data_IF_395597576818
#
_entry.id   IF_395597576818
#
_cell.length_a   1.000
_cell.length_b   1.000
_cell.length_c   1.000
_cell.angle_alpha   90.00
_cell.angle_beta   90.00
_cell.angle_gamma   90.00
#
_symmetry.space_group_name_H-M   'P 1'
#
loop_
_entity.id
_entity.type
_entity.pdbx_description
1 polymer ?
#
# COMPACT_ATOMS: atom_id res chain seq x y z
N UNK A 1 2.31 -15.35 10.41
CA UNK A 1 0.96 -15.15 9.99
C UNK A 1 -0.01 -16.05 9.62
N UNK A 2 -0.92 -16.65 9.96
CA UNK A 2 -1.66 -17.51 10.05
C UNK A 2 -2.82 -17.88 9.31
N UNK A 3 -1.99 -17.70 8.09
CA UNK A 3 -3.01 -17.78 6.58
C UNK A 3 -2.88 -19.47 6.27
N UNK A 4 -3.54 -19.49 6.17
CA UNK A 4 -4.50 -21.18 5.35
C UNK A 4 -3.84 -21.09 4.20
N UNK A 5 -3.23 -22.35 3.23
CA UNK A 5 -3.39 -22.52 1.73
C UNK A 5 -4.20 -23.38 1.38
N UNK A 6 -5.43 -23.13 1.54
CA UNK A 6 -6.56 -24.49 1.05
C UNK A 6 -6.54 -24.51 -0.19
N UNK A 7 -6.60 -25.19 -1.17
CA UNK A 7 -6.01 -25.44 -2.39
C UNK A 7 -7.79 -25.38 -2.98
N UNK A 8 -8.02 -24.53 -4.00
CA UNK A 8 -9.46 -24.63 -4.90
C UNK A 8 -9.66 -25.51 -5.59
N UNK A 9 -10.71 -25.64 -5.69
CA UNK A 9 -11.38 -26.37 -6.89
C UNK A 9 -10.45 -26.13 -8.40
N UNK A 10 -10.42 -26.67 -9.04
CA UNK A 10 -10.39 -26.13 -10.81
C UNK A 10 -11.29 -25.91 -11.35
N UNK A 11 -11.42 -24.51 -12.36
CA UNK A 11 -10.05 -24.30 -12.64
C UNK A 11 -9.68 -22.95 -11.96
N UNK A 12 -8.44 -22.48 -11.55
CA UNK A 12 -7.91 -21.57 -10.72
C UNK A 12 -8.05 -20.19 -11.38
N UNK A 13 -8.19 -19.90 -12.71
CA UNK A 13 -9.32 -19.04 -13.76
C UNK A 13 -10.28 -18.79 -13.26
N UNK A 14 -11.11 -17.60 -13.17
CA UNK A 14 -12.52 -17.66 -13.01
C UNK A 14 -13.09 -16.91 -14.66
N UNK A 15 -14.12 -17.94 -14.92
CA UNK A 15 -14.42 -17.04 -16.38
C UNK A 15 -15.52 -16.04 -15.83
N UNK A 16 -14.62 -14.56 -15.88
CA UNK A 16 -15.25 -13.69 -15.73
C UNK A 16 -15.95 -12.72 -16.87
N UNK A 17 -17.43 -12.36 -16.77
CA UNK A 17 -17.56 -11.04 -17.74
C UNK A 17 -17.32 -10.04 -17.70
N UNK A 18 -16.77 -9.16 -18.36
CA UNK A 18 -16.06 -7.71 -18.12
C UNK A 18 -17.10 -6.78 -17.62
N UNK A 19 -18.32 -6.80 -18.14
CA UNK A 19 -19.44 -5.87 -17.92
C UNK A 19 -20.04 -6.08 -16.70
N UNK A 20 -19.68 -7.12 -15.28
CA UNK A 20 -19.56 -6.94 -13.98
C UNK A 20 -18.61 -6.54 -13.27
N UNK A 21 -17.77 -6.22 -13.73
CA UNK A 21 -16.62 -5.52 -13.29
C UNK A 21 -16.70 -3.34 -13.32
N UNK A 22 -16.95 -3.16 -12.16
CA UNK A 22 -17.31 -1.49 -12.18
C UNK A 22 -16.19 -0.89 -11.92
N UNK A 23 -16.21 0.18 -12.74
CA UNK A 23 -15.07 1.37 -11.89
C UNK A 23 -15.46 1.59 -10.55
N UNK A 24 -14.14 1.72 -9.62
CA UNK A 24 -14.26 1.84 -7.90
C UNK A 24 -13.89 0.27 -7.49
N UNK A 25 -13.74 -0.52 -7.94
CA UNK A 25 -14.16 -1.94 -7.80
C UNK A 25 -12.49 -2.53 -7.34
N UNK A 26 -12.26 -3.11 -6.14
CA UNK A 26 -10.93 -3.04 -5.58
C UNK A 26 -10.49 -4.23 -5.33
N UNK A 27 -8.90 -4.66 -6.31
CA UNK A 27 -8.62 -5.51 -6.07
C UNK A 27 -7.46 -6.14 -5.04
N UNK A 28 -7.81 -6.74 -4.55
CA UNK A 28 -6.61 -7.05 -3.29
C UNK A 28 -5.86 -8.19 -3.92
N UNK A 29 -4.84 -8.40 -4.22
CA UNK A 29 -3.47 -9.42 -4.55
C UNK A 29 -2.60 -9.69 -3.70
N UNK A 30 -2.05 -11.16 -3.80
CA UNK A 30 -1.33 -11.86 -3.07
C UNK A 30 -0.86 -12.88 -4.01
N UNK A 31 0.84 -12.41 -4.02
CA UNK A 31 1.97 -13.16 -4.61
C UNK A 31 2.85 -13.60 -3.36
N UNK A 32 3.15 -14.60 -3.59
CA UNK A 32 4.06 -15.64 -2.73
C UNK A 32 5.14 -15.98 -3.09
N UNK A 33 5.40 -15.91 -5.12
CA UNK A 33 6.99 -16.27 -5.61
C UNK A 33 7.37 -15.21 -6.18
N UNK A 34 8.81 -15.01 -7.26
CA UNK A 34 9.48 -14.14 -7.54
C UNK A 34 9.86 -12.95 -6.55
N UNK A 35 10.45 -11.94 -7.33
CA UNK A 35 10.45 -10.61 -6.43
C UNK A 35 9.89 -10.37 -5.57
N UNK A 36 8.71 -9.97 -6.32
CA UNK A 36 7.50 -8.95 -5.34
C UNK A 36 6.72 -10.28 -4.62
N UNK A 37 6.91 -11.62 -4.67
CA UNK A 37 5.74 -12.11 -3.62
C UNK A 37 7.11 -12.16 -2.18
N UNK A 38 8.76 -11.81 -2.35
CA UNK A 38 9.43 -11.51 -0.91
C UNK A 38 8.88 -10.25 -0.34
N UNK A 39 8.56 -9.73 -1.26
CA UNK A 39 8.78 -8.16 -0.60
C UNK A 39 6.83 -8.03 -0.12
N UNK A 40 5.91 -8.74 -0.55
CA UNK A 40 4.55 -8.33 0.02
C UNK A 40 4.55 -9.88 1.19
N UNK A 41 5.41 -10.72 1.32
CA UNK A 41 5.25 -11.40 2.54
C UNK A 41 6.22 -10.31 3.39
N UNK A 42 6.80 -9.72 3.28
CA UNK A 42 6.84 -8.49 4.22
C UNK A 42 5.53 -7.52 4.70
N UNK A 43 5.17 -7.16 3.61
CA UNK A 43 4.39 -6.40 3.96
C UNK A 43 2.84 -6.97 4.55
N UNK A 44 2.73 -8.54 4.22
CA UNK A 44 1.46 -9.11 4.78
C UNK A 44 1.86 -8.90 6.42
N UNK A 45 3.37 -9.15 6.84
CA UNK A 45 4.19 -9.39 7.96
C UNK A 45 3.73 -8.77 9.14
N UNK A 46 4.44 -7.05 8.08
CA UNK A 46 4.37 -6.15 9.23
C UNK A 46 2.62 -5.43 9.01
N UNK A 47 1.92 -5.69 8.44
CA UNK A 47 0.40 -4.73 8.52
C UNK A 47 -0.82 -5.94 9.25
N UNK A 48 0.01 -7.33 9.32
CA UNK A 48 -1.16 -8.32 9.59
C UNK A 48 -1.96 -8.70 8.51
N UNK A 49 -1.66 -7.80 7.21
CA UNK A 49 -2.88 -8.04 6.07
C UNK A 49 -2.24 -9.47 5.13
N UNK A 50 -3.47 -9.90 4.83
CA UNK A 50 -2.77 -11.65 3.72
C UNK A 50 -2.78 -11.19 2.35
N UNK A 51 -3.78 -10.11 1.89
CA UNK A 51 -3.05 -9.53 0.73
C UNK A 51 -1.98 -8.54 1.03
N UNK A 52 -1.00 -8.60 -0.15
CA UNK A 52 0.52 -7.82 -0.02
C UNK A 52 0.44 -6.48 -1.14
N UNK A 53 -0.89 -6.99 -2.14
CA UNK A 53 -0.95 -5.88 -2.98
C UNK A 53 -1.98 -5.23 -3.28
N UNK A 54 -2.54 -4.41 -3.93
CA UNK A 54 -3.83 -2.93 -3.99
C UNK A 54 -3.74 -2.61 -5.51
N UNK A 55 -4.65 -2.81 -6.18
CA UNK A 55 -5.19 -2.08 -7.86
C UNK A 55 -6.73 -1.39 -7.61
N UNK A 56 -6.99 -0.76 -8.29
CA UNK A 56 -8.63 -0.32 -8.82
C UNK A 56 -9.14 -0.05 -10.00
N UNK A 57 -9.96 -1.00 -10.15
CA UNK A 57 -10.51 -1.19 -11.29
C UNK A 57 -11.52 0.76 -11.64
N UNK A 58 -11.49 1.21 -12.59
CA UNK A 58 -11.64 2.26 -13.17
C UNK A 58 -12.66 2.35 -14.71
N UNK A 59 -13.67 3.02 -15.00
CA UNK A 59 -13.84 3.03 -16.39
C UNK A 59 -13.69 4.58 -16.81
N UNK A 60 -13.63 4.78 -18.21
CA UNK A 60 -13.61 5.83 -18.60
C UNK A 60 -15.05 6.22 -19.04
N UNK A 61 -15.06 7.44 -19.79
CA UNK A 61 -16.13 8.11 -20.63
C UNK A 61 -16.65 7.30 -21.42
N UNK A 62 -15.98 6.53 -21.96
CA UNK A 62 -16.36 5.49 -23.24
C UNK A 62 -16.64 4.25 -22.33
N UNK A 63 -16.83 4.35 -21.23
CA UNK A 63 -17.52 2.62 -20.86
C UNK A 63 -16.01 1.79 -20.50
N UNK A 64 -14.90 1.73 -21.30
CA UNK A 64 -13.82 0.72 -21.30
C UNK A 64 -13.43 1.17 -19.73
N UNK A 65 -12.77 -0.70 -19.70
CA UNK A 65 -12.35 -1.02 -18.54
C UNK A 65 -10.64 -0.69 -18.31
N UNK A 66 -10.15 -0.17 -17.51
CA UNK A 66 -8.86 -0.41 -16.96
C UNK A 66 -8.48 -0.17 -15.26
N UNK A 67 -7.06 -0.74 -15.08
CA UNK A 67 -6.73 -1.30 -14.04
C UNK A 67 -5.72 0.11 -13.53
N UNK A 68 -6.03 0.91 -12.70
CA UNK A 68 -5.30 1.73 -12.29
C UNK A 68 -4.30 1.02 -10.67
N UNK A 69 -3.02 0.98 -10.53
CA UNK A 69 -1.72 0.19 -9.75
C UNK A 69 -0.99 0.96 -9.60
N UNK A 70 -0.11 0.91 -8.35
CA UNK A 70 1.07 1.56 -7.98
C UNK A 70 1.92 0.68 -7.78
N UNK A 71 2.74 0.58 -8.28
CA UNK A 71 3.87 -0.78 -8.58
C UNK A 71 4.11 -1.29 -9.92
N UNK A 72 4.94 -0.48 -10.94
CA UNK A 72 4.49 -0.89 -12.35
C UNK A 72 5.54 -0.68 -12.68
N UNK A 73 6.41 -2.13 -13.27
CA UNK A 73 8.10 -1.85 -13.66
C UNK A 73 8.13 -0.73 -14.98
N UNK A 74 8.97 0.19 -15.10
CA UNK A 74 8.84 1.02 -16.05
C UNK A 74 10.03 0.51 -16.83
N UNK A 75 9.30 0.16 -17.85
CA UNK A 75 10.50 -0.83 -19.03
C UNK A 75 11.68 0.50 -19.74
N UNK A 76 11.81 1.53 -19.32
CA UNK A 76 12.86 2.28 -19.65
C UNK A 76 14.30 2.32 -18.51
N UNK A 77 13.42 1.23 -17.42
CA UNK A 77 15.10 1.40 -16.63
C UNK A 77 15.58 0.24 -16.85
N UNK A 78 15.14 -0.76 -17.64
CA UNK A 78 15.22 -2.28 -17.95
C UNK A 78 17.05 -1.96 -18.86
N UNK A 79 17.24 -0.65 -18.44
CA UNK A 79 18.71 -1.34 -19.15
C UNK A 79 19.73 -1.01 -18.04
N UNK A 80 19.45 -1.84 -16.67
CA UNK A 80 20.02 -2.07 -14.92
C UNK A 80 20.38 -3.15 -15.07
N UNK A 81 20.98 -4.20 -15.68
CA UNK A 81 21.32 -5.63 -15.75
C UNK A 81 20.71 -6.63 -14.59
N UNK A 82 20.24 -7.42 -15.59
CA UNK A 82 20.09 -9.10 -14.90
C UNK A 82 21.02 -9.00 -13.24
N UNK A 83 20.37 -8.70 -11.77
CA UNK A 83 21.42 -9.50 -11.06
C UNK A 83 21.61 -10.77 -10.99
N UNK A 84 22.77 -11.00 -11.59
CA UNK A 84 23.07 -12.68 -11.31
C UNK A 84 23.43 -13.07 -9.94
N UNK A 85 22.19 -13.60 -8.87
CA UNK A 85 22.09 -13.48 -7.70
C UNK A 85 23.45 -14.77 -7.57
N UNK A 86 24.60 -14.37 -6.69
CA UNK A 86 25.58 -14.80 -6.30
C UNK A 86 24.83 -16.01 -5.51
N UNK A 87 25.82 -16.85 -4.99
CA UNK A 87 25.40 -17.90 -3.80
C UNK A 87 26.09 -17.42 -2.52
N UNK A 88 26.66 -16.12 -2.59
CA UNK A 88 26.94 -14.95 -1.65
C UNK A 88 25.94 -13.99 -0.81
N UNK A 89 24.83 -13.48 -1.93
CA UNK A 89 23.88 -12.19 -1.76
C UNK A 89 23.18 -12.64 -0.63
N UNK A 90 23.36 -11.38 0.65
CA UNK A 90 22.53 -11.76 2.27
C UNK A 90 20.91 -11.80 1.46
N UNK A 91 20.17 -12.45 2.17
CA UNK A 91 18.19 -12.05 2.05
C UNK A 91 18.37 -10.79 2.40
N UNK A 92 19.07 -9.73 3.13
CA UNK A 92 18.30 -8.21 3.45
C UNK A 92 19.03 -7.46 2.04
N UNK A 93 20.10 -8.04 1.83
CA UNK A 93 20.78 -7.43 0.62
C UNK A 93 20.12 -7.52 -1.00
N UNK A 94 19.38 -8.33 -1.07
CA UNK A 94 18.19 -9.05 -2.05
C UNK A 94 17.17 -8.14 -1.79
N UNK A 95 16.04 -7.97 -0.60
CA UNK A 95 15.36 -7.22 -0.16
C UNK A 95 15.40 -5.54 -0.90
N UNK A 96 16.90 -5.13 -0.24
CA UNK A 96 16.57 -3.80 -0.76
C UNK A 96 17.18 -3.45 -2.13
N UNK A 97 18.11 -4.66 -2.94
CA UNK A 97 17.86 -4.04 -4.50
C UNK A 97 16.51 -4.50 -5.63
N UNK A 98 15.40 -5.04 -4.16
CA UNK A 98 13.88 -5.43 -4.91
C UNK A 98 13.53 -3.86 -4.99
N UNK A 99 13.95 -2.75 -4.58
CA UNK A 99 13.58 -1.57 -4.20
C UNK A 99 13.45 -0.54 -5.15
N UNK A 100 14.79 -0.93 -6.31
CA UNK A 100 14.89 0.27 -7.27
C UNK A 100 14.79 1.73 -7.36
N UNK A 101 13.37 1.87 -6.48
CA UNK A 101 12.89 3.00 -7.17
C UNK A 101 12.40 3.24 -8.46
N UNK A 102 12.53 2.31 -9.48
CA UNK A 102 11.78 2.45 -10.82
C UNK A 102 10.54 2.14 -11.26
N UNK A 103 9.67 2.14 -10.00
CA UNK A 103 8.39 1.96 -10.11
C UNK A 103 7.54 2.31 -10.34
N UNK A 104 6.00 2.72 -10.72
CA UNK A 104 5.59 3.98 -11.40
C UNK A 104 4.13 3.88 -11.25
N UNK A 105 3.46 4.58 -10.99
CA UNK A 105 1.73 4.30 -10.77
C UNK A 105 1.73 4.42 -12.45
N UNK A 106 0.65 3.49 -12.59
CA UNK A 106 0.20 3.28 -13.89
C UNK A 106 -1.19 2.93 -13.86
N UNK A 107 -2.08 3.46 -15.07
CA UNK A 107 -3.20 3.32 -15.55
C UNK A 107 -3.27 2.50 -16.56
N UNK A 108 -3.33 1.14 -16.49
CA UNK A 108 -3.56 0.20 -17.77
C UNK A 108 -4.57 -0.74 -18.38
N UNK A 109 -5.07 -0.90 -19.47
CA UNK A 109 -6.32 -1.43 -20.42
C UNK A 109 -6.37 -2.73 -19.51
N UNK A 110 -7.52 -2.85 -19.31
CA UNK A 110 -7.64 -4.13 -18.41
C UNK A 110 -6.94 -5.23 -19.26
N UNK A 111 -7.53 -5.47 -20.80
CA UNK A 111 -6.97 -6.58 -21.15
C UNK A 111 -5.44 -6.87 -21.22
N UNK A 112 -4.78 -5.68 -21.12
CA UNK A 112 -3.57 -5.46 -21.07
C UNK A 112 -2.55 -6.03 -19.99
N UNK A 113 -3.52 -5.21 -18.91
CA UNK A 113 -2.90 -5.98 -16.97
C UNK A 113 -3.30 -7.29 -16.63
N UNK A 114 -4.29 -7.72 -17.76
CA UNK A 114 -4.79 -9.60 -16.97
C UNK A 114 -4.15 -10.30 -18.52
N UNK A 115 -3.88 -10.25 -19.27
CA UNK A 115 -3.08 -10.69 -20.27
C UNK A 115 -1.91 -10.85 -19.65
N UNK A 116 -1.28 -10.04 -18.93
CA UNK A 116 0.36 -10.00 -18.00
C UNK A 116 -0.17 -10.87 -16.99
N UNK A 117 -1.21 -10.44 -15.85
CA UNK A 117 -1.14 -11.29 -14.40
C UNK A 117 -1.51 -12.48 -15.18
N UNK A 118 -2.21 -13.25 -16.34
CA UNK A 118 -2.73 -14.71 -16.97
C UNK A 118 -1.50 -15.41 -16.82
N UNK A 119 -0.63 -14.57 -18.07
CA UNK A 119 0.39 -15.10 -18.92
C UNK A 119 1.96 -15.00 -18.70
N UNK A 120 2.49 -14.10 -17.89
CA UNK A 120 3.38 -13.44 -17.80
C UNK A 120 3.96 -12.93 -16.26
N UNK A 121 3.12 -12.79 -15.52
CA UNK A 121 3.30 -12.99 -13.65
C UNK A 121 3.53 -14.46 -13.37
N UNK A 122 4.93 -14.90 -13.21
CA UNK A 122 5.70 -16.02 -12.56
C UNK A 122 5.48 -15.73 -10.96
N UNK A 123 4.97 -15.12 -10.47
CA UNK A 123 4.86 -15.14 -8.78
C UNK A 123 3.87 -15.90 -8.45
N UNK A 124 3.02 -16.23 -8.97
CA UNK A 124 1.49 -16.98 -8.78
C UNK A 124 0.79 -16.24 -7.97
N UNK A 125 0.05 -15.44 -8.64
CA UNK A 125 -1.04 -14.36 -8.25
C UNK A 125 -1.69 -15.02 -7.80
N UNK A 126 -2.55 -14.68 -6.61
CA UNK A 126 -3.96 -14.72 -6.06
C UNK A 126 -4.55 -13.45 -5.68
N UNK A 127 -5.85 -13.02 -7.02
CA UNK A 127 -6.68 -11.93 -7.08
C UNK A 127 -8.02 -12.30 -6.53
N UNK A 128 -8.69 -11.19 -6.03
CA UNK A 128 -9.72 -10.89 -5.27
C UNK A 128 -10.08 -9.63 -5.90
N UNK A 129 -11.16 -9.47 -6.33
CA UNK A 129 -12.41 -8.62 -6.41
C UNK A 129 -13.30 -8.65 -5.57
N UNK A 130 -13.17 -7.04 -5.01
CA UNK A 130 -13.80 -6.80 -3.79
C UNK A 130 -15.23 -5.54 -4.46
N UNK A 131 -16.12 -5.75 -4.67
CA UNK A 131 -16.94 -5.15 -4.93
C UNK A 131 -17.55 -4.01 -4.08
N UNK A 132 -18.12 -2.81 -4.37
CA UNK A 132 -18.59 -1.52 -3.70
C UNK A 132 -20.10 -1.81 -3.42
N UNK A 133 -20.23 -1.40 -1.90
CA UNK A 133 -21.51 -1.86 -1.90
C UNK A 133 -22.58 -0.71 -2.61
N UNK A 134 -23.48 -1.14 -2.69
CA UNK A 134 -24.46 -0.11 -3.83
C UNK A 134 -24.77 1.14 -3.07
N UNK A 135 -24.66 1.30 -1.97
CA UNK A 135 -24.82 2.62 -1.26
C UNK A 135 -23.44 3.64 -1.42
N UNK A 136 -22.39 2.79 -1.62
CA UNK A 136 -20.82 3.64 -1.76
C UNK A 136 -21.14 4.15 -3.16
N UNK A 137 -21.35 2.91 -4.25
CA UNK A 137 -21.66 2.79 -5.57
C UNK A 137 -22.38 4.51 -5.81
N UNK A 138 -23.48 4.79 -5.39
CA UNK A 138 -24.47 6.14 -5.58
C UNK A 138 -23.70 6.72 -5.14
N UNK A 139 -22.51 6.95 -4.09
CA UNK A 139 -21.91 8.43 -3.84
C UNK A 139 -20.63 8.54 -4.37
N UNK A 140 -19.81 7.67 -5.27
CA UNK A 140 -18.90 7.85 -5.94
C UNK A 140 -18.63 8.93 -7.47
N UNK A 141 -17.55 9.45 -7.07
CA UNK A 141 -17.82 10.64 -8.42
C UNK A 141 -16.74 9.98 -9.27
N UNK A 142 -17.08 9.34 -10.58
CA UNK A 142 -16.65 8.47 -11.28
C UNK A 142 -15.72 9.84 -11.86
N UNK A 143 -15.57 11.10 -12.48
CA UNK A 143 -15.19 12.26 -13.12
C UNK A 143 -13.81 12.34 -11.75
N UNK A 144 -14.25 12.27 -11.29
CA UNK A 144 -13.12 12.78 -10.35
C UNK A 144 -12.18 11.98 -9.92
N UNK A 145 -12.39 10.83 -9.62
CA UNK A 145 -12.04 9.72 -9.82
C UNK A 145 -11.19 9.24 -10.79
N UNK A 146 -11.72 9.35 -11.94
CA UNK A 146 -10.64 9.13 -13.50
C UNK A 146 -9.16 10.72 -13.34
N UNK A 147 -9.78 11.84 -13.31
CA UNK A 147 -8.91 12.71 -13.11
C UNK A 147 -8.04 12.41 -12.37
N UNK A 148 -7.89 12.00 -11.12
CA UNK A 148 -7.05 11.90 -9.51
C UNK A 148 -6.00 10.28 -10.28
N UNK A 149 -6.92 9.53 -11.08
CA UNK A 149 -5.96 8.18 -11.21
C UNK A 149 -5.19 9.02 -12.60
N UNK A 150 -5.36 9.46 -13.75
CA UNK A 150 -4.83 10.33 -14.88
C UNK A 150 -3.76 11.29 -14.10
N UNK A 151 -3.88 11.70 -13.08
CA UNK A 151 -3.22 12.65 -12.83
C UNK A 151 -1.56 12.40 -11.81
N UNK A 152 -1.56 11.02 -11.24
CA UNK A 152 -0.87 10.35 -10.58
C UNK A 152 -0.19 9.19 -11.74
N UNK A 153 -0.77 9.19 -13.15
CA UNK A 153 -0.22 8.11 -14.15
C UNK A 153 1.03 8.71 -14.24
N UNK A 154 1.95 7.53 -14.04
CA UNK A 154 3.56 7.65 -14.77
C UNK A 154 4.26 8.56 -13.71
N UNK A 155 3.60 8.36 -12.20
CA UNK A 155 4.39 9.03 -11.31
C UNK A 155 5.36 8.01 -10.20
N UNK A 156 6.25 8.50 -9.79
CA UNK A 156 6.67 7.15 -8.53
C UNK A 156 5.88 6.30 -7.77
N UNK A 157 6.85 5.41 -7.22
CA UNK A 157 5.98 4.37 -6.08
C UNK A 157 5.98 5.32 -5.04
N UNK A 158 5.29 5.12 -4.20
CA UNK A 158 5.18 5.43 -2.67
C UNK A 158 7.07 4.89 -1.52
N UNK A 159 8.14 5.22 -1.91
CA UNK A 159 8.43 4.66 -1.30
C UNK A 159 9.12 5.13 -0.56
N UNK A 160 8.80 7.15 -0.34
CA UNK A 160 9.39 7.82 0.75
C UNK A 160 8.76 7.33 2.46
N UNK A 161 7.21 6.96 1.68
CA UNK A 161 6.16 6.87 2.31
C UNK A 161 5.42 5.38 3.75
N UNK A 162 5.48 4.33 2.38
CA UNK A 162 5.65 2.82 2.63
C UNK A 162 6.12 2.71 4.46
N UNK A 163 7.18 3.00 4.66
CA UNK A 163 7.82 2.49 5.81
C UNK A 163 6.90 3.26 7.00
N UNK A 164 6.56 4.48 6.73
CA UNK A 164 5.55 5.38 7.85
C UNK A 164 4.58 4.86 7.86
N UNK A 165 3.79 3.96 7.10
CA UNK A 165 2.10 3.57 6.98
C UNK A 165 1.69 2.48 8.07
N UNK A 166 3.67 1.81 8.70
CA UNK A 166 2.78 0.87 9.66
C UNK A 166 3.82 1.33 11.24
N UNK A 167 3.96 2.26 11.15
CA UNK A 167 4.77 3.01 12.20
C UNK A 167 3.77 4.11 13.25
N UNK A 168 2.64 3.65 13.79
CA UNK A 168 1.88 4.29 14.33
C UNK A 168 2.00 4.49 16.01
N UNK A 169 3.39 3.66 16.46
CA UNK A 169 3.11 4.14 17.86
C UNK A 169 5.33 4.19 18.51
N UNK A 170 5.40 4.38 19.05
CA UNK A 170 6.41 4.45 19.83
C UNK A 170 7.50 3.03 19.77
N UNK A 171 6.48 1.84 19.92
CA UNK A 171 7.34 0.40 20.53
C UNK A 171 6.14 -0.21 19.94
N UNK A 172 5.16 -0.47 19.54
CA UNK A 172 4.04 -1.73 19.45
C UNK A 172 4.16 -1.68 17.97
N UNK A 173 5.25 -2.11 16.84
CA UNK A 173 4.95 -1.70 16.00
C UNK A 173 5.86 -3.14 15.39
N UNK A 174 6.86 -3.67 16.17
CA UNK A 174 7.86 -4.21 16.00
C UNK A 174 7.49 -5.54 17.03
N UNK A 175 8.29 -6.44 16.39
CA UNK A 175 8.36 -7.97 17.16
C UNK A 175 8.98 -8.33 18.45
N UNK A 176 8.40 -8.47 19.03
CA UNK A 176 9.06 -8.83 20.28
C UNK A 176 11.10 -9.38 20.39
N UNK A 177 11.88 -8.33 20.97
CA UNK A 177 13.30 -8.38 20.73
C UNK A 177 13.83 -7.69 19.63
N UNK A 178 13.01 -6.63 18.48
CA UNK A 178 13.44 -5.14 17.50
C UNK A 178 12.42 -4.58 18.37
N UNK A 179 13.03 -3.70 18.40
CA UNK A 179 12.51 -1.91 19.17
C UNK A 179 12.88 -0.99 17.75
N UNK A 180 12.20 0.49 18.39
CA UNK A 180 13.14 1.45 16.97
C UNK A 180 14.37 1.72 16.93
N UNK A 181 15.36 1.19 17.88
CA UNK A 181 17.01 1.20 18.07
C UNK A 181 17.49 -0.01 17.12
N UNK A 182 16.99 -0.97 16.89
CA UNK A 182 16.99 -2.42 15.56
C UNK A 182 16.97 -1.44 14.14
N UNK A 183 15.86 -0.89 14.09
CA UNK A 183 15.40 -0.10 13.01
C UNK A 183 15.90 1.04 12.54
N UNK A 184 16.96 1.89 13.53
CA UNK A 184 17.92 3.28 13.32
C UNK A 184 18.96 2.07 12.89
N UNK A 185 19.66 1.21 13.51
CA UNK A 185 20.64 0.72 13.53
C UNK A 185 20.74 0.18 11.88
N UNK A 186 19.48 -0.94 11.62
CA UNK A 186 19.27 -0.90 10.13
C UNK A 186 19.44 0.05 9.44
N UNK A 187 18.74 1.20 9.62
CA UNK A 187 18.67 2.45 8.67
C UNK A 187 20.13 3.54 8.83
N UNK A 188 20.50 2.86 9.23
CA UNK A 188 22.52 3.48 9.65
C UNK A 188 22.86 2.66 8.79
N UNK A 189 22.97 1.56 9.21
CA UNK A 189 23.61 0.54 8.10
C UNK A 189 23.50 0.64 6.79
N UNK A 190 22.50 0.66 6.13
CA UNK A 190 21.57 0.98 4.91
C UNK A 190 22.65 2.43 4.60
N UNK A 191 21.75 3.46 5.30
CA UNK A 191 22.78 4.85 5.00
C UNK A 191 24.10 4.68 4.64
N UNK A 192 24.96 4.36 4.87
CA UNK A 192 26.93 3.81 4.78
C UNK A 192 26.70 2.86 3.70
N UNK A 193 25.58 2.10 3.21
CA UNK A 193 26.35 0.95 2.36
C UNK A 193 25.56 1.32 1.01
N UNK A 194 24.58 2.21 1.22
CA UNK A 194 23.89 2.79 -0.48
C UNK A 194 23.34 4.33 0.35
N UNK A 195 23.77 5.19 0.32
CA UNK A 195 23.06 6.39 1.03
C UNK A 195 22.07 7.01 -0.49
N UNK A 196 22.43 7.31 -1.58
CA UNK A 196 21.36 7.89 -2.49
C UNK A 196 20.00 7.13 -2.41
N UNK A 197 20.05 5.85 -2.05
CA UNK A 197 18.58 4.78 -1.71
C UNK A 197 18.37 4.95 -0.17
N UNK A 198 19.20 4.98 1.06
CA UNK A 198 18.04 5.26 1.57
C UNK A 198 17.98 6.99 1.80
N UNK A 199 18.52 8.04 1.16
CA UNK A 199 18.06 9.13 0.94
C UNK A 199 17.01 9.20 0.66
N UNK A 200 16.57 8.00 -0.35
CA UNK A 200 14.50 8.51 -0.88
C UNK A 200 14.02 7.42 -0.62
N UNK A 201 14.38 6.86 0.75
CA UNK A 201 13.41 6.07 1.50
C UNK A 201 13.19 6.93 2.95
N UNK A 202 13.63 7.85 3.30
CA UNK A 202 13.07 7.88 4.20
C UNK A 202 13.83 9.29 4.91
N UNK A 203 15.31 9.47 4.32
CA UNK A 203 15.58 11.17 4.69
C UNK A 203 14.88 12.41 4.50
N UNK A 204 14.03 12.47 3.26
CA UNK A 204 13.42 13.51 2.99
C UNK A 204 11.91 13.81 3.88
N UNK A 205 11.40 12.07 4.38
CA UNK A 205 10.08 11.92 4.88
C UNK A 205 10.61 12.38 6.79
N UNK A 206 11.83 12.21 6.74
CA UNK A 206 11.83 12.63 8.44
C UNK A 206 12.48 13.72 8.29
N UNK A 207 12.88 14.70 7.01
CA UNK A 207 12.84 16.08 7.38
C UNK A 207 11.73 16.74 7.19
N UNK A 208 10.73 16.23 6.47
CA UNK A 208 9.66 16.87 6.33
C UNK A 208 8.43 16.79 7.89
N UNK A 209 9.07 15.74 8.40
CA UNK A 209 8.39 15.22 9.99
C UNK A 209 8.89 16.37 10.96
N UNK A 210 10.14 16.33 11.00
CA UNK A 210 10.42 16.81 11.60
C UNK A 210 10.69 18.78 11.24
N UNK A 211 10.02 19.24 10.19
CA UNK A 211 9.76 20.85 9.70
C UNK A 211 11.50 21.34 9.29
N UNK A 212 12.11 20.49 9.59
CA UNK A 212 13.71 20.87 8.67
C UNK A 212 13.92 21.01 6.97
N UNK A 213 12.83 20.46 6.35
CA UNK A 213 12.90 20.59 4.85
C UNK A 213 14.09 21.92 4.24
N UNK A 214 14.86 21.87 3.56
CA UNK A 214 15.24 22.85 3.24
C UNK A 214 14.53 23.87 1.82
N UNK A 215 13.91 24.85 1.77
CA UNK A 215 13.61 25.89 0.53
C UNK A 215 14.26 25.46 -0.26
N UNK A 216 13.44 25.28 -1.53
CA UNK A 216 14.55 24.93 -2.89
C UNK A 216 15.41 26.39 -3.22
N UNK A 217 14.83 27.15 -2.88
CA UNK A 217 15.40 28.57 -3.09
C UNK A 217 16.25 28.79 -2.21
N UNK A 218 16.82 28.12 -1.05
CA UNK A 218 18.00 28.33 -0.53
C UNK A 218 19.42 28.69 -0.98
N UNK A 219 19.78 29.67 -0.96
CA UNK A 219 21.11 30.40 -1.33
C UNK A 219 22.47 29.49 -0.53
N UNK A 220 22.17 29.49 0.74
CA UNK A 220 22.94 28.11 1.27
C UNK A 220 23.25 27.07 0.53
N UNK A 221 24.44 26.28 0.43
CA UNK A 221 24.55 24.72 0.57
C UNK A 221 24.20 23.95 1.50
N UNK A 222 22.92 24.16 2.18
CA UNK A 222 22.76 23.51 3.46
C UNK A 222 21.60 22.17 2.48
N UNK A 223 22.33 21.51 2.75
CA UNK A 223 21.72 19.92 2.55
C UNK A 223 20.82 19.34 3.53
N UNK A 224 19.57 18.94 3.15
CA UNK A 224 18.62 18.08 3.82
C UNK A 224 19.53 17.71 4.96
N UNK A 225 18.92 17.89 5.97
CA UNK A 225 19.73 16.70 7.21
C UNK A 225 20.00 15.47 6.89
N UNK A 226 21.11 14.73 7.27
CA UNK A 226 20.97 13.50 7.09
C UNK A 226 20.80 12.47 8.34
N UNK A 227 20.68 11.70 7.88
CA UNK A 227 19.50 10.44 9.19
C UNK A 227 20.85 10.68 10.73
N UNK A 228 21.93 10.77 11.12
CA UNK A 228 22.42 11.44 12.18
C UNK A 228 22.40 12.33 12.64
N UNK A 229 22.30 13.79 11.64
CA UNK A 229 21.74 15.02 12.19
C UNK A 229 20.52 14.70 12.38
N UNK A 230 19.38 14.04 11.73
CA UNK A 230 18.11 14.41 12.27
C UNK A 230 18.11 13.53 13.68
N UNK A 231 18.37 12.48 14.13
CA UNK A 231 18.39 11.70 15.40
C UNK A 231 18.82 12.98 16.19
N UNK A 232 20.34 13.59 16.46
CA UNK A 232 20.99 14.56 17.02
C UNK A 232 19.86 15.96 17.16
N UNK A 233 18.98 16.40 15.79
CA UNK A 233 18.61 17.57 15.99
C UNK A 233 17.21 17.12 16.82
N UNK A 234 16.78 15.76 15.98
CA UNK A 234 15.49 15.41 17.69
C UNK A 234 15.80 15.22 18.85
N UNK A 235 16.82 14.81 19.43
CA UNK A 235 16.67 14.89 20.67
C UNK A 235 17.04 16.26 21.03
N UNK A 236 17.80 16.96 20.41
CA UNK A 236 18.00 18.64 20.68
C UNK A 236 16.85 19.54 20.35
N UNK A 237 15.86 18.66 20.36
CA UNK A 237 14.26 19.43 20.23
C UNK A 237 12.88 18.49 21.44
N UNK A 238 13.76 17.94 21.97
CA UNK A 238 13.19 17.71 23.42
C UNK A 238 12.61 15.91 23.15
N UNK A 239 12.58 15.12 21.49
CA UNK A 239 12.10 14.52 21.09
C UNK A 239 12.73 13.46 21.15
N UNK A 240 11.82 12.02 20.82
CA UNK A 240 12.51 10.94 20.47
C UNK A 240 12.83 10.48 18.80
N UNK A 241 14.09 10.15 18.46
CA UNK A 241 13.77 9.45 17.08
C UNK A 241 12.17 8.42 17.10
N UNK A 242 12.06 7.73 17.80
CA UNK A 242 11.01 7.21 18.09
C UNK A 242 9.49 7.46 17.87
N UNK A 243 9.66 9.01 18.47
CA UNK A 243 8.59 9.51 18.54
C UNK A 243 7.99 10.46 16.92
N UNK A 244 9.80 10.97 16.66
CA UNK A 244 9.87 11.56 15.23
C UNK A 244 9.57 10.58 14.09
N UNK A 245 9.29 9.47 14.13
CA UNK A 245 8.81 8.00 13.57
C UNK A 245 7.57 7.84 13.78
N UNK A 246 7.06 8.60 14.68
CA UNK A 246 5.21 8.23 14.37
C UNK A 246 4.36 9.30 14.14
N UNK A 247 5.14 10.98 13.57
CA UNK A 247 4.81 11.99 12.86
C UNK A 247 3.89 11.34 11.74
N UNK A 248 2.74 11.44 11.65
CA UNK A 248 1.62 10.93 10.24
C UNK A 248 1.97 11.41 8.61
N UNK A 249 2.23 10.66 8.35
CA UNK A 249 2.57 11.02 6.69
C UNK A 249 0.85 11.93 6.43
N UNK A 250 1.24 13.14 5.65
CA UNK A 250 -0.26 13.76 4.95
C UNK A 250 0.16 13.29 3.63
N UNK A 251 -1.12 13.60 2.80
CA UNK A 251 -1.66 12.97 1.79
C UNK A 251 -1.16 13.89 0.83
N UNK A 252 -1.03 15.30 1.01
CA UNK A 252 -0.38 16.34 0.54
C UNK A 252 1.18 16.85 0.69
N UNK A 253 1.94 15.76 0.91
CA UNK A 253 3.33 16.31 0.90
C UNK A 253 3.90 15.42 -0.11
N UNK A 254 4.85 16.42 -0.89
CA UNK A 254 5.53 16.13 -2.38
C UNK A 254 6.94 15.84 -2.15
N UNK A 255 7.25 14.79 -2.84
CA UNK A 255 8.63 14.65 -2.27
C UNK A 255 9.71 15.66 -3.31
N UNK A 256 10.86 15.43 -3.59
CA UNK A 256 11.66 15.67 -4.77
C UNK A 256 11.51 15.02 -5.91
N UNK A 257 11.43 13.59 -5.91
CA UNK A 257 10.68 13.07 -7.36
C UNK A 257 9.11 13.28 -7.72
N UNK A 258 8.76 14.12 -6.90
CA UNK A 258 7.50 14.43 -7.04
C UNK A 258 6.32 13.79 -6.01
N UNK A 259 4.70 14.14 -6.57
CA UNK A 259 3.98 13.38 -6.06
C UNK A 259 3.81 11.62 -5.94
N UNK A 260 3.81 10.86 -5.34
CA UNK A 260 4.27 9.38 -5.16
C UNK A 260 2.90 8.49 -4.19
N UNK A 261 2.75 7.81 -4.26
CA UNK A 261 1.84 6.96 -3.51
C UNK A 261 1.88 5.80 -4.15
N UNK A 262 1.96 5.10 -2.36
CA UNK A 262 1.87 3.38 -2.42
C UNK A 262 0.84 2.72 -2.75
N UNK A 263 0.77 1.84 -3.42
CA UNK A 263 -0.41 0.51 -3.81
C UNK A 263 -1.92 0.92 -3.25
N UNK A 264 -1.64 0.86 -1.79
CA UNK A 264 -2.81 1.25 -1.09
C UNK A 264 -3.60 2.11 -0.86
N UNK A 265 -2.30 3.40 -0.55
CA UNK A 265 -2.54 4.77 -1.08
C UNK A 265 -3.17 5.36 -2.24
N UNK A 266 -2.59 4.77 -3.15
CA UNK A 266 -3.05 5.44 -4.42
C UNK A 266 -4.78 5.15 -4.47
N UNK A 267 -5.06 3.51 -4.44
CA UNK A 267 -6.82 3.29 -4.37
C UNK A 267 -7.44 4.38 -3.42
N UNK A 268 -6.74 4.22 -2.39
CA UNK A 268 -7.79 4.90 -1.11
C UNK A 268 -8.15 6.81 -1.69
N UNK A 269 -7.51 7.31 -2.05
CA UNK A 269 -7.19 8.71 -3.10
C UNK A 269 -7.66 8.38 -4.03
N UNK A 270 -8.09 7.56 -4.89
CA UNK A 270 -8.87 7.76 -5.94
C UNK A 270 -10.34 7.62 -5.12
N UNK A 271 -10.42 7.02 -3.76
CA UNK A 271 -12.07 6.92 -2.87
C UNK A 271 -11.96 8.40 -2.37
N UNK A 272 -10.93 8.87 -1.77
CA UNK A 272 -11.11 10.08 -1.44
C UNK A 272 -11.48 11.05 -2.37
N UNK A 273 -11.13 11.61 -3.28
CA UNK A 273 -11.35 12.38 -4.91
C UNK A 273 -12.48 11.80 -4.98
N UNK A 274 -13.27 10.81 -4.90
CA UNK A 274 -14.39 10.04 -5.69
C UNK A 274 -15.54 10.98 -4.27
N UNK A 275 -14.74 10.66 -3.59
CA UNK A 275 -15.41 11.55 -1.73
C UNK A 275 -16.83 10.57 -1.23
N UNK A 276 -15.95 9.38 -1.28
CA UNK A 276 -16.11 8.15 -0.58
C UNK A 276 -16.11 8.96 1.21
N UNK A 277 -15.29 8.96 1.37
CA UNK A 277 -14.89 9.45 2.91
C UNK A 277 -15.71 10.87 3.09
N UNK A 278 -16.61 11.38 2.36
CA UNK A 278 -17.37 12.68 2.75
C UNK A 278 -18.17 12.61 4.12
N UNK A 279 -18.29 13.24 5.40
CA UNK A 279 -17.62 14.36 5.19
C UNK A 279 -16.41 14.83 5.67
N UNK A 280 -15.85 13.76 6.28
CA UNK A 280 -14.69 13.57 6.85
C UNK A 280 -13.40 13.37 6.16
N UNK A 281 -13.21 13.70 5.03
CA UNK A 281 -12.52 13.49 4.35
C UNK A 281 -11.14 14.59 4.47
N UNK A 282 -10.89 15.57 5.06
CA UNK A 282 -9.82 16.50 5.37
C UNK A 282 -9.25 15.92 6.96
N UNK A 283 -10.10 15.00 7.41
CA UNK A 283 -9.48 14.35 8.44
C UNK A 283 -9.05 12.78 8.61
N UNK A 284 -8.83 12.72 7.32
CA UNK A 284 -8.17 11.38 6.71
C UNK A 284 -6.85 11.34 6.40
N UNK A 285 -6.10 10.80 6.81
CA UNK A 285 -4.36 10.01 5.84
C UNK A 285 -4.78 9.05 5.26
N UNK A 286 -5.09 8.84 4.09
CA UNK A 286 -4.85 7.26 3.12
C UNK A 286 -3.29 6.78 3.43
N UNK A 287 -2.34 8.03 3.44
CA UNK A 287 -1.14 7.46 3.56
C UNK A 287 -0.61 6.22 4.54
N UNK A 288 -1.30 7.13 5.52
CA UNK A 288 -1.43 5.97 6.93
C UNK A 288 -2.18 4.62 7.09
N UNK A 289 -2.78 4.33 5.60
CA UNK A 289 -3.46 2.93 5.91
C UNK A 289 -2.45 1.79 5.53
N UNK A 290 -2.74 0.81 6.00
CA UNK A 290 -2.55 -0.28 5.02
C UNK A 290 -3.87 -1.03 4.36
N UNK A 291 -2.73 -2.50 3.94
CA UNK A 291 -3.56 -3.16 2.98
C UNK A 291 -4.66 -3.44 3.63
N UNK A 292 -4.52 -4.03 5.08
CA UNK A 292 -5.71 -4.82 5.90
C UNK A 292 -6.81 -3.77 6.00
N UNK A 293 -6.30 -1.99 6.61
CA UNK A 293 -7.20 -1.13 6.85
C UNK A 293 -8.37 -1.01 5.75
N UNK A 294 -7.48 -0.85 4.85
CA UNK A 294 -8.36 -0.72 3.16
C UNK A 294 -9.35 -1.65 3.17
N UNK A 295 -8.89 -3.03 3.07
CA UNK A 295 -10.31 -3.75 2.77
C UNK A 295 -10.94 -4.26 4.06
N UNK A 296 -10.90 -3.76 5.11
CA UNK A 296 -11.74 -3.57 6.36
C UNK A 296 -12.47 -2.72 6.26
N UNK A 297 -12.37 -1.52 5.59
CA UNK A 297 -13.31 -0.20 5.51
C UNK A 297 -14.34 -0.79 5.02
N UNK A 298 -15.80 -0.28 5.73
CA UNK A 298 -16.88 -0.36 5.18
C UNK A 298 -17.89 -0.50 3.71
N UNK A 299 -17.02 -0.06 3.17
CA UNK A 299 -17.32 0.38 1.47
C UNK A 299 -17.70 -0.88 0.67
N UNK A 300 -17.36 -2.25 1.48
CA UNK A 300 -17.27 -3.45 0.10
C UNK A 300 -18.81 -3.86 -0.14
N UNK A 301 -19.23 -4.90 -0.89
CA UNK A 301 -20.31 -5.38 -1.00
C UNK A 301 -20.54 -6.48 0.79
N UNK A 302 -21.64 -6.96 1.42
CA UNK A 302 -21.71 -7.82 2.50
C UNK A 302 -22.77 -8.74 2.52
N UNK A 303 -23.55 -8.85 1.18
CA UNK A 303 -24.27 -9.52 0.69
C UNK A 303 -24.02 -10.25 -0.51
N UNK A 304 -24.23 -11.90 -0.64
CA UNK A 304 -23.69 -12.48 -1.74
C UNK A 304 -24.62 -12.75 -2.93
N UNK A 305 -25.77 -12.28 -2.18
CA UNK A 305 -26.90 -12.49 -3.49
C UNK A 305 -27.01 -11.07 -4.67
N UNK A 306 -25.87 -10.36 -4.06
CA UNK A 306 -25.54 -9.36 -5.31
C UNK A 306 -24.05 -9.33 -6.03
N UNK A 307 -23.49 -10.36 -5.64
CA UNK A 307 -22.21 -10.57 -6.37
C UNK A 307 -22.65 -10.82 -7.75
N UNK A 308 -21.59 -10.87 -8.68
CA UNK A 308 -22.13 -11.47 -10.02
C UNK A 308 -21.90 -12.64 -10.29
N UNK A 309 -22.73 -13.48 -11.02
CA UNK A 309 -23.49 -14.62 -11.45
C UNK A 309 -22.15 -15.83 -10.98
N UNK A 310 -20.90 -15.50 -11.99
CA UNK A 310 -19.49 -16.35 -11.34
C UNK A 310 -18.85 -16.02 -10.37
N UNK A 311 -19.05 -14.94 -9.77
CA UNK A 311 -18.47 -15.55 -8.38
C UNK A 311 -18.71 -16.57 -7.53
N UNK A 312 -18.13 -16.93 -6.45
CA UNK A 312 -18.17 -18.43 -6.12
C UNK A 312 -18.51 -19.85 -6.94
N UNK A 313 -18.75 -19.66 -8.24
CA UNK A 313 -19.61 -20.54 -9.23
C UNK A 313 -18.56 -21.66 -9.53
N UNK A 314 -17.24 -21.61 -8.57
CA UNK A 314 -16.39 -22.98 -8.79
C UNK A 314 -15.86 -23.32 -7.60
N UNK A 315 -16.46 -23.05 -6.20
CA UNK A 315 -15.38 -22.85 -5.06
C UNK A 315 -16.63 -23.51 -3.79
N UNK A 316 -16.40 -24.68 -3.07
CA UNK A 316 -17.14 -24.94 -2.14
C UNK A 316 -17.37 -23.96 -0.91
N UNK A 317 -16.82 -23.08 -0.99
CA UNK A 317 -16.69 -21.92 -0.21
C UNK A 317 -17.43 -20.48 -0.52
N UNK A 318 -18.68 -20.04 -0.24
CA UNK A 318 -19.16 -18.63 -0.43
C UNK A 318 -18.02 -17.38 0.19
N UNK A 319 -17.72 -16.87 -0.48
CA UNK A 319 -17.28 -15.60 -0.08
C UNK A 319 -17.86 -13.97 -0.34
N UNK A 320 -17.70 -12.97 0.65
CA UNK A 320 -18.27 -11.84 0.31
C UNK A 320 -18.33 -10.74 -1.00
N UNK A 321 -16.74 -11.80 -1.51
CA UNK A 321 -15.79 -10.95 -2.56
C UNK A 321 -15.47 -12.08 -3.27
N UNK A 322 -14.86 -11.91 -4.48
CA UNK A 322 -15.11 -12.88 -5.80
C UNK A 322 -13.08 -13.01 -5.94
N UNK A 323 -13.09 -13.95 -5.98
CA UNK A 323 -11.54 -14.61 -5.96
C UNK A 323 -11.34 -15.14 -7.68
N UNK A 324 -11.06 -14.22 -8.42
CA UNK A 324 -10.65 -14.32 -9.68
C UNK A 324 -9.84 -15.23 -10.40
N UNK A 325 -8.66 -15.38 -9.66
CA UNK A 325 -7.06 -15.81 -10.11
C UNK A 325 -6.65 -16.63 -8.64
N UNK A 326 -6.30 -17.70 -8.30
CA UNK A 326 -5.21 -18.50 -7.66
C UNK A 326 -5.10 -19.81 -7.20
N UNK A 327 -4.61 -20.49 -7.06
CA UNK A 327 -4.16 -22.16 -6.63
C UNK A 327 -4.93 -22.05 -5.41
N UNK A 328 -4.98 -21.46 -4.28
CA UNK A 328 -4.79 -20.91 -2.96
C UNK A 328 -6.16 -20.16 -2.76
N UNK A 329 -7.00 -20.79 -1.89
CA UNK A 329 -7.92 -19.55 -1.02
C UNK A 329 -7.19 -18.79 -0.57
N UNK A 330 -7.94 -17.54 -1.10
CA UNK A 330 -8.13 -15.82 -0.40
C UNK A 330 -8.39 -15.75 0.79
N UNK A 331 -7.68 -15.29 2.03
CA UNK A 331 -8.64 -14.80 3.41
C UNK A 331 -8.82 -13.23 3.50
N UNK A 332 -9.29 -12.59 3.65
CA UNK A 332 -9.39 -10.94 4.34
C UNK A 332 -9.68 -11.14 5.49
N UNK A 333 -8.56 -10.99 6.77
CA UNK A 333 -9.64 -11.25 7.86
C UNK A 333 -9.89 -10.11 8.21
N UNK A 334 -11.01 -9.52 8.90
CA UNK A 334 -11.48 -8.17 8.97
C UNK A 334 -12.35 -7.66 7.57
N UNK A 335 -12.35 -8.41 6.42
CA UNK A 335 -12.79 -7.52 5.71
C UNK A 335 -14.19 -7.07 5.83
N UNK A 336 -14.11 -5.68 5.65
CA UNK A 336 -15.55 -4.85 5.31
C UNK A 336 -16.28 -4.45 6.70
N UNK A 337 -15.30 -4.37 8.05
CA UNK A 337 -15.64 -4.45 8.93
C UNK A 337 -15.84 -3.67 10.04
N UNK A 338 -15.35 -2.37 9.62
CA UNK A 338 -14.96 -1.09 10.21
C UNK A 338 -15.77 0.69 9.44
N UNK A 339 -16.40 1.51 10.15
CA UNK A 339 -17.01 2.44 9.51
C UNK A 339 -15.52 3.86 9.24
N UNK A 340 -14.85 4.29 8.56
CA UNK A 340 -14.36 5.27 8.40
C UNK A 340 -14.78 6.58 9.75
N UNK A 341 -13.58 7.01 10.58
CA UNK A 341 -13.72 7.88 11.63
C UNK A 341 -12.49 8.57 11.43
N UNK A 342 -12.26 9.94 11.60
CA UNK A 342 -11.00 10.96 11.95
C UNK A 342 -10.47 10.71 12.56
N UNK A 343 -8.75 10.76 11.93
CA UNK A 343 -7.96 10.40 12.31
C UNK A 343 -7.25 9.04 12.08
N UNK A 344 -8.10 8.05 12.06
CA UNK A 344 -8.25 6.52 11.73
C UNK A 344 -6.66 6.18 10.89
N UNK A 345 -5.92 5.20 11.67
CA UNK A 345 -5.27 4.87 11.60
C UNK A 345 -4.10 5.59 12.20
N UNK A 346 -3.68 6.92 12.75
CA UNK A 346 -2.34 7.89 12.34
C UNK A 346 -1.88 7.69 13.77
N UNK A 347 -2.72 6.78 15.05
CA UNK A 347 -2.09 6.10 15.88
C UNK A 347 -1.63 5.04 16.44
N UNK A 348 -2.16 3.93 15.56
CA UNK A 348 -2.03 2.63 14.81
C UNK A 348 -0.77 1.40 14.99
N UNK A 349 -1.26 0.61 16.26
CA UNK A 349 0.13 -0.27 16.21
C UNK A 349 -0.58 -1.29 15.64
N UNK A 350 0.49 -1.59 14.49
CA UNK A 350 0.94 -2.82 13.71
C UNK A 350 1.97 -4.35 14.12
N UNK A 351 1.58 -4.51 15.53
CA UNK A 351 1.88 -5.66 16.45
C UNK A 351 1.39 -7.45 16.06
N UNK A 352 2.22 -7.35 15.30
CA UNK A 352 2.48 -9.55 15.12
C UNK A 352 2.26 -9.95 16.83
N UNK A 353 1.48 -11.10 16.61
CA UNK A 353 1.41 -11.97 15.82
C UNK A 353 -0.49 -11.46 15.93
N UNK A 354 -0.52 -10.88 16.68
CA UNK A 354 -2.57 -10.91 17.34
C UNK A 354 -3.23 -9.70 15.98
N UNK A 355 -2.16 -8.72 15.67
CA UNK A 355 -2.43 -6.90 15.08
C UNK A 355 -3.73 -6.93 15.63
N UNK A 356 -3.72 -6.42 17.01
CA UNK A 356 -4.94 -6.00 17.80
C UNK A 356 -5.32 -4.73 17.53
N UNK A 357 -6.43 -4.17 17.36
CA UNK A 357 -6.61 -2.39 17.78
C UNK A 357 -6.94 -2.51 18.87
N UNK A 358 -6.21 -1.62 19.39
CA UNK A 358 -6.67 -0.83 20.60
C UNK A 358 -7.53 0.08 20.80
N UNK A 359 -8.24 0.04 22.04
CA UNK A 359 -9.31 1.03 21.85
C UNK A 359 -9.10 2.56 21.39
N UNK A 360 -7.99 2.74 22.16
CA UNK A 360 -7.07 4.14 21.40
C UNK A 360 -6.95 4.62 19.88
N UNK A 361 -7.17 3.62 19.06
CA UNK A 361 -7.06 3.66 17.96
C UNK A 361 -8.47 3.90 17.72
N UNK A 362 -9.67 3.19 18.35
CA UNK A 362 -11.13 3.70 17.77
C UNK A 362 -11.65 4.17 17.85
N UNK A 363 -10.49 5.41 18.36
CA UNK A 363 -11.38 6.72 19.07
C UNK A 363 -10.69 8.08 18.49
N UNK A 364 -11.69 8.95 17.52
CA UNK A 364 -10.92 10.41 17.34
C UNK A 364 -10.73 10.72 18.78
N UNK A 365 -9.54 10.91 19.35
CA UNK A 365 -9.07 12.34 20.05
C UNK A 365 -9.06 13.30 19.38
N UNK A 366 -10.09 14.49 20.01
CA UNK A 366 -9.16 16.18 19.33
C UNK A 366 -7.73 15.97 19.97
N UNK A 367 -6.94 16.68 18.78
CA UNK A 367 -5.72 17.16 19.83
C UNK A 367 -5.83 18.32 20.26
N UNK A 368 -5.02 18.25 21.51
CA UNK A 368 -5.34 19.04 22.38
C UNK A 368 -4.38 20.46 22.01
#
# INVERSE_FOLDING_TARGET
MGASFEQRPQPWVTNISIDDIHSRDFLAISKIHGRWGGFETLEKWVCGAYAGYTAVCLRDSEGKLWVGESRHDNEQGAGATEVQYSNGDNAIFVLFLSLRGEDVIAVLPWDEWWEFELNKDDSNPHIALLPLHPDMRAKFNETAAWKYAQSMNGKPYGYHNMLFSWIGTINANYPPLLDAHVVASVMTVCNQMQPAYAANMWNEALNKRLGTEVPSYSICNCLAWDLPDLIVKTEMRGSSFAELLTIPEQDDWVYSDGRSASCVAFVLEIYKAARLFDPISRSIQVTEFTIKDAYSLRFFENNSSRLPKWCNDGDDVEFLFCQIRGRYRMELPGYNTMDPYPHMNEMCPSLPPKYSRPSNCLKAFPMM
#
